data_IF_580877114446
#
_entry.id   IF_580877114446
#
_cell.length_a   1.000
_cell.length_b   1.000
_cell.length_c   1.000
_cell.angle_alpha   90.00
_cell.angle_beta   90.00
_cell.angle_gamma   90.00
#
_symmetry.space_group_name_H-M   'P 1'
#
loop_
_entity.id
_entity.type
_entity.pdbx_description
1 polymer ?
#
# COMPACT_ATOMS: atom_id res chain seq x y z
N UNK A 1 -0.72 21.27 20.49
CA UNK A 1 0.56 19.74 20.60
C UNK A 1 -0.18 19.10 19.45
N UNK A 2 -1.69 18.23 19.44
CA UNK A 2 -1.79 17.36 19.35
C UNK A 2 -1.94 17.66 17.77
N UNK A 3 -1.88 18.90 17.21
CA UNK A 3 -1.99 18.77 15.72
C UNK A 3 -0.49 18.46 14.80
N UNK A 4 -0.31 19.14 15.43
CA UNK A 4 1.65 18.93 15.22
C UNK A 4 2.55 17.75 14.86
N UNK A 5 2.07 16.57 15.79
CA UNK A 5 2.48 15.22 16.31
C UNK A 5 1.59 14.50 14.94
N UNK A 6 0.49 14.78 14.47
CA UNK A 6 -0.49 14.07 13.35
C UNK A 6 0.39 14.77 11.78
N UNK A 7 1.16 16.02 12.31
CA UNK A 7 1.88 16.48 10.64
C UNK A 7 2.89 16.16 10.92
N UNK A 8 3.70 15.65 12.17
CA UNK A 8 4.87 14.93 12.04
C UNK A 8 4.88 13.88 11.65
N UNK A 9 4.15 13.18 11.80
CA UNK A 9 3.47 11.53 11.23
C UNK A 9 3.74 11.36 9.83
N UNK A 10 2.31 12.12 9.54
CA UNK A 10 2.64 12.58 7.68
C UNK A 10 4.05 13.09 7.09
N UNK A 11 4.27 14.42 7.74
CA UNK A 11 5.76 14.55 7.08
C UNK A 11 6.89 13.25 6.96
N UNK A 12 7.14 12.49 8.52
CA UNK A 12 8.01 11.28 8.59
C UNK A 12 7.94 10.33 7.32
N UNK A 13 6.31 10.10 7.34
CA UNK A 13 5.93 8.99 6.21
C UNK A 13 6.72 9.89 4.20
N UNK A 14 6.56 10.61 4.20
CA UNK A 14 6.31 11.63 2.99
C UNK A 14 8.20 11.31 2.65
N UNK A 15 8.54 11.97 3.78
CA UNK A 15 10.00 12.01 3.72
C UNK A 15 11.00 10.79 4.02
N UNK A 16 11.50 10.34 5.60
CA UNK A 16 11.93 9.83 6.19
C UNK A 16 11.52 7.75 6.11
N UNK A 17 10.18 7.78 5.61
CA UNK A 17 10.08 6.47 5.33
C UNK A 17 9.48 6.89 3.76
N UNK A 18 9.86 7.35 2.57
CA UNK A 18 9.13 7.49 1.37
C UNK A 18 9.30 6.55 0.62
N UNK A 19 10.13 5.66 1.25
CA UNK A 19 11.23 4.12 0.38
C UNK A 19 9.63 3.82 1.19
N UNK A 20 9.61 3.11 2.12
CA UNK A 20 8.44 2.22 2.53
C UNK A 20 7.23 2.16 2.24
N UNK A 21 6.47 3.95 2.01
CA UNK A 21 5.47 4.47 1.44
C UNK A 21 5.28 4.27 -0.14
N UNK A 22 6.61 3.99 -0.84
CA UNK A 22 6.70 3.78 -2.42
C UNK A 22 6.71 2.58 -2.60
N UNK A 23 7.28 1.76 -1.70
CA UNK A 23 6.95 0.16 -2.05
C UNK A 23 5.47 -0.60 -1.47
N UNK A 24 4.94 0.16 -0.64
CA UNK A 24 3.79 -0.54 -0.55
C UNK A 24 2.59 0.49 -1.62
N UNK A 25 3.03 1.26 -1.88
CA UNK A 25 1.89 2.21 -2.45
C UNK A 25 1.88 1.54 -4.15
N UNK A 26 2.57 1.03 -4.68
CA UNK A 26 3.27 0.14 -6.09
C UNK A 26 2.70 -1.36 -5.29
N UNK A 27 3.02 -1.84 -4.64
CA UNK A 27 2.15 -3.51 -4.20
C UNK A 27 0.88 -3.14 -3.84
N UNK A 28 0.09 -2.19 -3.58
CA UNK A 28 -1.33 -1.87 -3.19
C UNK A 28 -1.98 -1.59 -4.38
N UNK A 29 -1.33 -0.77 -5.19
CA UNK A 29 -1.67 -0.27 -6.61
C UNK A 29 -1.96 -1.59 -7.82
N UNK A 30 -0.94 -2.32 -7.16
CA UNK A 30 -0.92 -3.67 -7.82
C UNK A 30 -1.91 -4.65 -7.61
N UNK A 31 -2.22 -5.39 -6.04
CA UNK A 31 -3.03 -5.37 -5.04
C UNK A 31 -4.81 -5.32 -6.08
N UNK A 32 -5.25 -3.93 -6.09
CA UNK A 32 -5.45 -3.62 -6.14
C UNK A 32 -6.59 -4.23 -7.89
N UNK A 33 -5.65 -3.74 -8.69
CA UNK A 33 -5.57 -4.18 -10.44
C UNK A 33 -6.09 -5.70 -10.27
N UNK A 34 -4.74 -6.39 -9.40
CA UNK A 34 -5.40 -8.00 -8.96
C UNK A 34 -6.50 -8.96 -8.80
N UNK A 35 -6.44 -8.41 -7.35
CA UNK A 35 -7.80 -8.77 -6.50
C UNK A 35 -8.91 -7.96 -6.58
N UNK A 36 -9.11 -6.70 -7.22
CA UNK A 36 -9.67 -5.95 -7.58
C UNK A 36 -10.89 -5.77 -6.00
N UNK A 37 -10.32 -5.78 -5.16
CA UNK A 37 -10.91 -5.54 -3.72
C UNK A 37 -10.53 -4.18 -3.38
N UNK A 38 -10.90 -3.32 -3.58
CA UNK A 38 -11.66 -2.00 -3.13
C UNK A 38 -11.55 -1.80 -2.00
N UNK A 39 -12.20 -2.63 -1.07
CA UNK A 39 -12.59 -2.64 0.40
C UNK A 39 -11.29 -2.64 1.48
N UNK A 40 -10.60 -3.37 1.03
CA UNK A 40 -9.08 -3.21 1.78
C UNK A 40 -8.41 -1.48 1.58
N UNK A 41 -8.69 -0.68 0.74
CA UNK A 41 -8.35 0.42 0.89
C UNK A 41 -9.26 1.44 2.39
N UNK A 42 -10.60 1.39 2.00
CA UNK A 42 -11.26 1.76 2.77
C UNK A 42 -10.75 0.79 4.15
N UNK A 43 -10.37 -0.03 4.74
CA UNK A 43 -10.55 -0.54 6.10
C UNK A 43 -8.63 0.22 6.58
N UNK A 44 -7.80 0.15 5.56
CA UNK A 44 -6.55 1.18 5.41
C UNK A 44 -6.86 2.88 5.64
N UNK A 45 -7.85 3.13 5.53
CA UNK A 45 -7.96 4.76 4.99
C UNK A 45 -8.72 5.18 6.72
N UNK A 46 -9.81 4.10 7.00
CA UNK A 46 -10.66 4.45 8.32
C UNK A 46 -10.45 3.27 9.28
N UNK A 47 -9.44 2.97 9.62
CA UNK A 47 -9.00 2.27 10.89
C UNK A 47 -9.14 3.23 11.82
N UNK A 48 -9.69 3.08 12.68
CA UNK A 48 -9.76 3.41 14.16
C UNK A 48 -8.89 3.68 15.32
N UNK A 49 -7.59 2.10 15.15
CA UNK A 49 -6.88 1.76 15.86
C UNK A 49 -5.51 1.33 15.27
N UNK A 50 -4.47 0.80 15.97
CA UNK A 50 -3.43 -0.33 15.84
C UNK A 50 -4.29 -1.59 15.33
N UNK A 51 -5.03 -1.95 16.09
CA UNK A 51 -5.70 -3.44 15.41
C UNK A 51 -6.25 -3.97 14.17
N UNK A 52 -7.25 -2.44 13.81
CA UNK A 52 -7.62 -2.32 12.70
C UNK A 52 -6.49 -2.65 11.49
N UNK A 53 -5.43 -1.23 11.69
CA UNK A 53 -4.58 -1.42 10.93
C UNK A 53 -3.73 -2.58 10.79
N UNK A 54 -3.49 -3.21 11.53
CA UNK A 54 -2.53 -4.42 11.15
C UNK A 54 -3.59 -5.45 10.66
N UNK A 55 -4.62 -5.93 11.30
CA UNK A 55 -5.82 -6.34 10.28
C UNK A 55 -5.44 -6.15 8.67
N UNK A 56 -6.05 -5.09 8.23
CA UNK A 56 -5.43 -4.31 6.73
C UNK A 56 -4.15 -5.11 6.38
N UNK A 57 -3.16 -4.63 7.02
CA UNK A 57 -2.18 -4.80 6.88
C UNK A 57 -1.88 -6.65 6.41
N UNK A 58 -2.06 -7.16 7.38
CA UNK A 58 -2.12 -8.53 7.25
C UNK A 58 -3.22 -9.06 6.17
N UNK A 59 -4.25 -8.43 5.74
CA UNK A 59 -4.94 -8.96 4.80
C UNK A 59 -4.16 -8.59 3.17
N UNK A 60 -3.63 -7.66 3.61
CA UNK A 60 -2.92 -7.33 2.50
C UNK A 60 -1.43 -8.35 2.09
N UNK A 61 -0.81 -8.52 3.17
CA UNK A 61 0.46 -9.24 2.72
C UNK A 61 0.20 -11.07 2.54
N UNK A 62 -0.57 -11.30 3.21
CA UNK A 62 -1.40 -12.38 3.18
C UNK A 62 -1.24 -13.32 1.82
N UNK A 63 -1.38 -12.46 0.66
CA UNK A 63 -1.79 -12.85 -0.52
C UNK A 63 -0.75 -12.14 -1.88
N UNK A 64 0.76 -11.76 -0.94
CA UNK A 64 1.54 -10.61 -1.77
C UNK A 64 2.17 -11.76 -2.86
N UNK A 65 2.67 -13.00 -2.67
CA UNK A 65 3.22 -13.75 -3.33
C UNK A 65 2.12 -14.13 -4.95
N UNK A 66 1.01 -14.42 -4.29
CA UNK A 66 -0.03 -14.49 -5.39
C UNK A 66 -0.33 -13.12 -5.89
N UNK A 67 -0.66 -11.92 -5.69
CA UNK A 67 -0.70 -10.74 -6.45
C UNK A 67 0.81 -10.52 -7.41
N UNK A 68 2.10 -10.85 -6.93
CA UNK A 68 3.22 -10.59 -7.89
C UNK A 68 3.01 -11.93 -8.76
N UNK A 69 2.71 -12.87 -8.26
CA UNK A 69 2.72 -14.07 -9.60
C UNK A 69 1.37 -13.54 -10.96
N UNK A 70 0.16 -13.30 -10.08
CA UNK A 70 -0.32 -13.34 -11.04
C UNK A 70 -0.26 -11.62 -12.06
N UNK A 71 0.34 -10.38 -11.54
CA UNK A 71 1.18 -9.29 -12.09
C UNK A 71 1.90 -9.94 -13.25
N UNK A 72 2.93 -11.06 -13.00
CA UNK A 72 3.64 -11.34 -14.04
C UNK A 72 3.54 -11.96 -15.00
N UNK A 73 2.09 -12.81 -14.70
CA UNK A 73 1.41 -13.75 -15.66
C UNK A 73 0.47 -13.11 -16.65
N UNK A 74 0.04 -11.28 -15.92
CA UNK A 74 -1.07 -10.91 -16.59
C UNK A 74 0.07 -9.77 -17.59
N UNK A 75 1.19 -9.41 -17.20
CA UNK A 75 1.81 -9.04 -18.18
C UNK A 75 2.39 -10.03 -19.18
N UNK A 76 2.53 -11.01 -19.33
CA UNK A 76 3.43 -12.41 -20.04
C UNK A 76 1.79 -12.68 -20.99
N UNK A 77 1.04 -12.42 -20.50
CA UNK A 77 -0.47 -11.99 -21.73
C UNK A 77 -0.99 -11.09 -22.22
N UNK A 78 -0.21 -10.12 -22.27
CA UNK A 78 -0.63 -8.66 -22.56
C UNK A 78 -1.75 -7.74 -21.99
N UNK A 79 -2.32 -8.87 -20.53
CA UNK A 79 -3.81 -8.03 -20.53
C UNK A 79 -3.30 -6.86 -19.69
N UNK A 80 -2.13 -6.98 -18.86
CA UNK A 80 -1.88 -5.92 -18.25
C UNK A 80 -0.39 -5.06 -18.50
N UNK A 81 -0.63 -3.79 -18.41
CA UNK A 81 0.67 -3.08 -18.47
C UNK A 81 1.26 -2.34 -17.52
N UNK A 82 2.59 -2.22 -17.35
CA UNK A 82 3.68 -1.85 -16.81
C UNK A 82 5.05 -1.27 -17.00
N UNK A 83 5.43 -0.20 -16.40
CA UNK A 83 6.51 0.71 -17.30
C UNK A 83 8.16 0.25 -16.72
N UNK A 84 7.66 0.08 -15.32
CA UNK A 84 9.12 -1.08 -14.88
C UNK A 84 8.74 -2.83 -14.59
N UNK A 85 9.54 -3.08 -13.99
CA UNK A 85 9.86 -4.70 -13.28
C UNK A 85 8.62 -5.68 -12.48
N UNK A 86 7.65 -6.63 -12.45
CA UNK A 86 6.86 -6.34 -11.43
C UNK A 86 7.69 -6.86 -10.04
N UNK A 87 9.18 -6.89 -10.12
CA UNK A 87 9.32 -6.96 -8.73
C UNK A 87 10.12 -5.63 -7.82
N UNK A 88 9.55 -4.79 -8.30
CA UNK A 88 9.28 -2.66 -8.37
C UNK A 88 8.45 -2.74 -7.25
N UNK A 89 7.03 -4.19 -7.62
CA UNK A 89 5.99 -3.94 -6.65
C UNK A 89 5.61 -4.92 -5.47
N UNK A 90 7.46 -5.92 -5.17
CA UNK A 90 7.56 -6.54 -4.29
C UNK A 90 7.54 -5.63 -2.93
N UNK A 91 6.85 -6.05 -1.55
CA UNK A 91 7.62 -5.75 -0.54
C UNK A 91 7.76 -6.96 0.45
N UNK A 92 8.75 -6.26 1.29
CA UNK A 92 9.85 -7.19 2.28
C UNK A 92 9.24 -6.81 3.75
N UNK A 93 9.90 -7.38 4.61
CA UNK A 93 9.41 -7.14 6.36
C UNK A 93 10.01 -5.88 6.64
N UNK A 94 11.16 -5.65 6.00
CA UNK A 94 11.58 -4.07 6.54
C UNK A 94 10.45 -3.25 6.32
N UNK A 95 9.83 -3.16 4.99
CA UNK A 95 8.96 -2.25 4.37
C UNK A 95 7.26 -2.25 5.68
N UNK A 96 7.43 -3.56 5.83
CA UNK A 96 6.18 -3.41 6.87
C UNK A 96 6.65 -2.66 8.41
N UNK A 97 7.95 -3.39 9.02
CA UNK A 97 8.09 -2.47 10.20
C UNK A 97 8.33 -1.00 9.85
N UNK A 98 8.79 -0.36 8.87
CA UNK A 98 8.87 0.51 8.48
C UNK A 98 7.15 1.76 8.85
N UNK A 99 6.24 1.62 8.29
CA UNK A 99 5.16 1.50 7.91
C UNK A 99 4.23 1.03 10.04
N UNK A 100 4.94 0.40 10.28
CA UNK A 100 4.00 -0.05 11.86
C UNK A 100 4.82 0.88 12.85
N UNK A 101 6.22 0.81 12.93
CA UNK A 101 6.90 1.79 13.44
C UNK A 101 6.10 3.35 13.30
N UNK A 102 5.77 4.00 12.19
CA UNK A 102 5.41 4.77 12.23
C UNK A 102 3.70 5.05 12.93
N UNK A 103 2.90 4.30 13.11
CA UNK A 103 1.69 3.61 13.02
C UNK A 103 1.52 3.79 14.98
N UNK A 104 2.81 3.36 15.14
CA UNK A 104 2.65 2.99 16.73
C UNK A 104 2.94 4.18 17.49
N UNK A 105 3.40 5.40 16.43
CA UNK A 105 4.03 6.43 17.12
C UNK A 105 3.08 7.30 17.86
N UNK A 106 1.37 7.12 17.66
CA UNK A 106 0.55 7.68 18.49
C UNK A 106 -0.43 6.75 18.40
N UNK A 107 -1.69 7.40 19.23
CA UNK A 107 -2.93 6.23 19.08
C UNK A 107 -3.86 6.99 17.88
N UNK A 108 -3.61 8.31 17.07
CA UNK A 108 -3.90 8.21 16.08
C UNK A 108 -2.93 8.47 14.54
N UNK A 109 -1.93 7.87 15.01
CA UNK A 109 -0.73 7.63 13.80
C UNK A 109 -1.47 6.38 12.56
N UNK A 110 -1.84 5.10 13.09
CA UNK A 110 -2.55 3.99 12.04
C UNK A 110 -3.83 4.52 11.07
N UNK A 111 -4.46 5.35 11.43
CA UNK A 111 -5.53 6.22 10.60
C UNK A 111 -4.80 7.23 9.47
N UNK A 112 -3.69 8.01 9.95
CA UNK A 112 -2.79 8.94 9.15
C UNK A 112 -2.11 7.85 7.95
N UNK A 113 -0.85 6.90 8.59
CA UNK A 113 -0.43 6.20 8.05
C UNK A 113 -1.05 5.48 6.83
N UNK A 114 -2.14 4.98 7.68
CA UNK A 114 -3.45 4.09 6.33
C UNK A 114 -4.10 4.42 5.36
N UNK A 115 -4.54 5.71 5.49
CA UNK A 115 -5.28 6.81 4.75
C UNK A 115 -4.31 7.70 3.46
N UNK A 116 -2.77 7.53 4.38
CA UNK A 116 -1.68 7.88 3.15
C UNK A 116 -1.68 7.30 2.24
N UNK A 117 -0.82 5.91 3.15
CA UNK A 117 -0.46 4.45 2.10
C UNK A 117 -1.91 4.43 0.68
N UNK A 118 -2.92 4.21 1.41
CA UNK A 118 -4.39 3.97 0.64
C UNK A 118 -4.58 4.91 -0.47
N UNK A 119 -4.24 6.17 -0.15
CA UNK A 119 -4.26 7.53 -1.18
C UNK A 119 -3.78 7.43 -2.06
N UNK A 120 -2.43 7.06 -2.21
CA UNK A 120 -1.34 7.09 -2.54
C UNK A 120 -1.33 5.87 -4.12
N UNK A 121 -1.64 4.27 -2.99
CA UNK A 121 -2.10 3.24 -3.96
C UNK A 121 -3.35 3.68 -5.15
N UNK A 122 -4.37 4.17 -4.67
CA UNK A 122 -5.22 4.47 -5.47
C UNK A 122 -5.26 4.96 -6.44
N UNK A 123 -3.67 6.33 -6.39
CA UNK A 123 -4.00 7.52 -7.42
C UNK A 123 -2.79 7.04 -8.41
N UNK A 124 -1.75 5.84 -7.63
CA UNK A 124 -1.03 5.01 -8.30
C UNK A 124 -1.64 4.79 -9.85
N UNK A 125 -0.94 5.01 -11.08
CA UNK A 125 -1.15 5.09 -12.71
C UNK A 125 -1.21 3.43 -12.89
N UNK A 126 -0.34 2.54 -12.23
CA UNK A 126 -0.17 1.36 -12.84
C UNK A 126 0.00 0.73 -11.51
N UNK A 127 -0.15 -1.22 -11.61
CA UNK A 127 -0.24 -1.89 -13.36
C UNK A 127 -1.33 -1.31 -13.99
N UNK A 128 -1.73 -1.36 -14.73
CA UNK A 128 -3.24 -1.18 -15.86
C UNK A 128 -3.48 -2.05 -16.52
N UNK A 129 -5.03 -2.12 -16.71
CA UNK A 129 -5.43 -3.57 -17.50
C UNK A 129 -5.29 -2.46 -19.25
N UNK A 130 -4.86 -3.73 -20.11
CA UNK A 130 -5.02 -3.61 -21.01
C UNK A 130 -6.93 -3.36 -21.91
N UNK A 131 -7.07 -2.11 -21.57
CA UNK A 131 -8.22 -2.29 -22.76
C UNK A 131 -8.44 -2.77 -23.76
N UNK A 132 -9.06 -4.22 -24.00
CA UNK A 132 -8.99 -4.42 -25.82
C UNK A 132 -10.16 -3.49 -26.40
N UNK A 133 -9.64 -3.55 -27.66
CA UNK A 133 -10.28 -2.28 -28.74
C UNK A 133 -11.69 -2.83 -28.97
#
# INVERSE_FOLDING_TARGET
MRHVELLDIARQLLTARGRALDRWTRYLAAYKVVEGNLSLFDKLARCRDLREFQDALYEAARVKDRVIERLKEGLAKGELQLSGQPQDFEVDDRDLRELVELATASEKAPRVVGSLVASFALLHPEPRRVSRP
#
